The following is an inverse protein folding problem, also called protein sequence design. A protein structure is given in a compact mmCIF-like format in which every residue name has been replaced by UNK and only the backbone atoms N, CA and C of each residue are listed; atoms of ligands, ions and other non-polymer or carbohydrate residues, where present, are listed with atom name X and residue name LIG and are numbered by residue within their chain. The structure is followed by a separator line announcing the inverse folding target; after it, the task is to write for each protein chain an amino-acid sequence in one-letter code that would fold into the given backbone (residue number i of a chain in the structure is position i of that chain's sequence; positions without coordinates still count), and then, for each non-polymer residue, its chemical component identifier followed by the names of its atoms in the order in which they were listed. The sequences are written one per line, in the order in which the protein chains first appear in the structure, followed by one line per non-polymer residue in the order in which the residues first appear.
data_IF_766057631652
#
_entry.id   IF_766057631652
#
_cell.length_a   1.000
_cell.length_b   1.000
_cell.length_c   1.000
_cell.angle_alpha   90.00
_cell.angle_beta   90.00
_cell.angle_gamma   90.00
#
_symmetry.space_group_name_H-M   'P 1'
#
loop_
_entity.id
_entity.type
_entity.pdbx_description
1 polymer ?
#
# COMPACT_ATOMS: atom_id res chain seq x y z
N UNK A 1 15.55 -50.45 5.16
CA UNK A 1 14.93 -49.01 5.46
C UNK A 1 15.16 -49.40 7.15
N UNK A 2 16.44 -47.80 7.39
CA UNK A 2 15.60 -47.32 8.56
C UNK A 2 15.20 -46.12 8.64
N UNK A 3 13.93 -45.56 9.47
CA UNK A 3 13.33 -44.28 9.59
C UNK A 3 13.89 -43.47 9.99
N UNK A 4 13.31 -42.19 10.25
CA UNK A 4 13.50 -40.92 11.03
C UNK A 4 15.21 -40.35 11.24
N UNK A 5 14.66 -39.06 10.30
CA UNK A 5 15.23 -37.96 10.37
C UNK A 5 14.12 -36.48 10.40
N UNK A 6 13.87 -36.39 11.27
CA UNK A 6 12.92 -35.05 10.89
C UNK A 6 13.38 -33.58 11.25
N UNK A 7 14.32 -32.54 10.96
CA UNK A 7 14.72 -31.34 11.46
C UNK A 7 14.03 -30.54 10.17
N UNK A 8 13.03 -29.56 10.68
CA UNK A 8 12.86 -28.51 12.09
C UNK A 8 11.86 -27.86 11.30
N UNK A 9 10.44 -27.94 11.96
CA UNK A 9 9.83 -26.39 11.99
C UNK A 9 10.72 -25.03 12.89
N UNK A 10 10.55 -24.19 12.39
CA UNK A 10 11.55 -22.59 13.34
C UNK A 10 12.68 -22.93 11.81
N UNK A 11 13.00 -22.32 11.13
CA UNK A 11 13.92 -20.69 10.63
C UNK A 11 12.82 -19.77 10.57
N UNK A 12 12.59 -18.56 10.75
CA UNK A 12 12.01 -17.59 10.17
C UNK A 12 12.72 -17.40 8.65
N UNK A 13 12.12 -17.65 7.37
CA UNK A 13 12.66 -17.30 6.47
C UNK A 13 13.52 -15.76 6.49
N UNK A 14 14.53 -15.49 6.41
CA UNK A 14 15.15 -14.57 6.15
C UNK A 14 14.85 -14.04 4.65
N UNK A 15 13.87 -13.31 4.65
CA UNK A 15 13.39 -12.57 3.46
C UNK A 15 14.84 -11.87 3.18
N UNK A 16 14.99 -12.16 1.64
CA UNK A 16 16.44 -12.15 0.66
C UNK A 16 16.09 -10.72 0.43
N UNK A 17 16.96 -9.88 -0.09
CA UNK A 17 16.61 -8.39 -0.47
C UNK A 17 15.97 -8.53 -2.10
N UNK A 18 16.05 -9.17 -2.58
CA UNK A 18 14.85 -9.55 -3.89
C UNK A 18 13.73 -9.77 -3.40
N UNK A 19 14.01 -10.74 -2.73
CA UNK A 19 12.48 -11.13 -1.73
C UNK A 19 11.25 -10.02 -0.94
N UNK A 20 12.25 -8.78 -0.56
CA UNK A 20 11.71 -7.76 -0.39
C UNK A 20 11.34 -6.82 -1.64
N UNK A 21 12.40 -6.72 -2.40
CA UNK A 21 11.90 -5.73 -3.74
C UNK A 21 10.97 -6.43 -4.34
N UNK A 22 10.60 -7.61 -4.20
CA UNK A 22 9.42 -8.11 -5.50
C UNK A 22 7.92 -7.39 -4.38
N UNK A 23 8.26 -8.11 -2.67
CA UNK A 23 7.18 -7.65 -2.47
C UNK A 23 6.94 -5.86 -2.12
N UNK A 24 7.47 -5.23 -2.14
CA UNK A 24 7.62 -3.45 -2.33
C UNK A 24 6.84 -3.28 -3.53
N UNK A 25 7.68 -4.20 -4.89
CA UNK A 25 6.79 -3.82 -6.15
C UNK A 25 5.39 -3.83 -6.37
N UNK A 26 4.75 -5.03 -5.58
CA UNK A 26 3.53 -5.62 -5.41
C UNK A 26 2.71 -4.67 -4.85
N UNK A 27 3.39 -3.65 -3.56
CA UNK A 27 2.44 -3.27 -3.23
C UNK A 27 2.66 -1.86 -3.35
N UNK A 28 3.78 -1.57 -4.65
CA UNK A 28 3.61 -0.25 -5.27
C UNK A 28 2.58 0.10 -5.96
N UNK A 29 2.57 -1.26 -7.28
CA UNK A 29 1.63 -1.99 -8.05
C UNK A 29 -0.13 -1.48 -7.54
N UNK A 30 -0.37 -2.11 -6.04
CA UNK A 30 -1.47 -1.91 -5.29
C UNK A 30 -2.01 -0.81 -4.93
N UNK A 31 -1.15 0.08 -4.29
CA UNK A 31 -1.05 1.45 -3.90
C UNK A 31 -1.55 1.95 -5.15
N UNK A 32 -0.90 2.07 -6.46
CA UNK A 32 -1.04 3.04 -7.09
C UNK A 32 -2.82 2.28 -7.74
N UNK A 33 -3.35 1.36 -7.75
CA UNK A 33 -4.79 0.94 -7.95
C UNK A 33 -5.97 2.30 -7.07
N UNK A 34 -5.26 1.61 -5.88
CA UNK A 34 -6.12 2.11 -4.84
C UNK A 34 -5.76 3.94 -4.82
N UNK A 35 -4.90 4.47 -5.50
CA UNK A 35 -4.93 5.63 -5.74
C UNK A 35 -5.95 5.96 -6.79
N UNK A 36 -5.90 5.39 -8.02
CA UNK A 36 -7.12 5.44 -9.26
C UNK A 36 -8.43 5.41 -8.61
N UNK A 37 -8.89 4.58 -7.23
CA UNK A 37 -9.78 4.66 -6.62
C UNK A 37 -10.11 5.67 -5.73
N UNK A 38 -9.20 6.39 -5.02
CA UNK A 38 -9.06 7.84 -4.20
C UNK A 38 -9.60 8.56 -4.93
N UNK A 39 -9.23 8.82 -6.49
CA UNK A 39 -9.01 9.67 -7.16
C UNK A 39 -10.49 9.81 -7.77
N UNK A 40 -11.48 8.37 -8.42
CA UNK A 40 -12.20 8.26 -8.33
C UNK A 40 -13.65 8.93 -8.01
N UNK A 41 -13.03 8.61 -6.69
CA UNK A 41 -14.26 8.55 -5.34
C UNK A 41 -14.62 9.81 -5.59
N UNK A 42 -12.84 10.90 -4.98
CA UNK A 42 -12.84 12.60 -4.65
C UNK A 42 -13.49 13.17 -6.02
N UNK A 43 -13.73 12.34 -7.07
CA UNK A 43 -13.82 13.05 -8.12
C UNK A 43 -15.50 13.29 -8.25
N UNK A 44 -16.54 12.41 -7.68
CA UNK A 44 -17.87 12.69 -7.54
C UNK A 44 -18.23 13.25 -6.44
N UNK A 45 -17.35 13.75 -5.80
CA UNK A 45 -17.28 14.84 -4.73
C UNK A 45 -17.68 16.39 -5.15
N UNK A 46 -18.63 17.54 -4.22
CA UNK A 46 -18.25 18.78 -4.86
C UNK A 46 -17.38 19.46 -4.79
N UNK A 47 -17.05 20.02 -5.65
CA UNK A 47 -15.81 21.11 -5.95
C UNK A 47 -15.92 21.60 -4.16
N UNK A 48 -14.38 21.69 -3.53
CA UNK A 48 -14.53 22.66 -2.60
C UNK A 48 -14.94 22.42 -1.40
N UNK A 49 -15.29 20.78 -1.43
CA UNK A 49 -15.50 20.18 -0.13
C UNK A 49 -14.21 19.80 0.55
N UNK A 50 -14.78 19.71 1.98
CA UNK A 50 -13.30 19.07 2.62
C UNK A 50 -12.75 17.71 2.28
N UNK A 51 -13.61 16.98 2.03
CA UNK A 51 -13.04 15.51 2.00
C UNK A 51 -12.53 15.58 0.37
N UNK A 52 -12.89 16.57 -0.08
CA UNK A 52 -12.11 15.95 -1.82
C UNK A 52 -11.13 16.75 -1.37
N UNK A 53 -10.48 17.99 -0.77
CA UNK A 53 -9.34 18.49 -0.94
C UNK A 53 -8.50 17.54 0.18
N UNK A 54 -8.47 17.44 0.87
CA UNK A 54 -7.85 16.38 1.83
C UNK A 54 -7.38 15.34 1.05
N UNK A 55 -8.81 14.57 0.07
CA UNK A 55 -8.13 13.49 -0.97
C UNK A 55 -7.09 14.12 -1.66
N UNK A 56 -6.99 15.32 -2.20
CA UNK A 56 -6.12 15.86 -3.21
C UNK A 56 -4.82 16.09 -2.89
N UNK A 57 -4.56 16.29 -1.41
CA UNK A 57 -3.08 16.12 -0.87
C UNK A 57 -2.61 14.84 -0.78
N UNK A 58 -3.71 14.02 0.18
CA UNK A 58 -3.33 12.29 0.42
C UNK A 58 -2.65 11.99 -1.53
N UNK A 59 -3.18 12.43 -2.12
CA UNK A 59 -3.01 11.77 -3.57
C UNK A 59 -1.38 12.40 -4.27
N UNK A 60 -1.62 13.69 -4.31
CA UNK A 60 -0.13 14.09 -4.13
C UNK A 60 1.03 13.83 -3.43
N UNK A 61 0.91 13.40 -2.56
CA UNK A 61 1.69 13.05 -1.43
C UNK A 61 2.28 11.43 -1.38
N UNK A 62 1.34 10.65 -1.86
CA UNK A 62 1.12 9.08 -2.39
C UNK A 62 2.04 9.36 -4.20
N UNK A 63 1.72 10.57 -4.54
CA UNK A 63 2.78 10.45 -5.60
C UNK A 63 4.14 10.36 -5.74
N UNK A 64 4.09 11.82 -4.85
CA UNK A 64 5.90 11.56 -4.41
C UNK A 64 6.48 10.47 -3.56
N UNK A 65 5.67 9.79 -3.09
CA UNK A 65 5.97 8.56 -2.35
C UNK A 65 6.12 7.46 -3.35
N UNK A 66 5.47 7.14 -4.17
CA UNK A 66 5.53 6.09 -5.45
C UNK A 66 6.30 5.93 -6.49
N UNK A 67 7.02 7.21 -6.45
CA UNK A 67 7.93 7.91 -7.39
C UNK A 67 9.29 7.47 -6.63
N UNK A 68 9.38 7.52 -5.72
CA UNK A 68 10.51 6.68 -5.41
C UNK A 68 11.34 5.72 -5.48
N UNK A 69 12.29 5.28 -5.33
CA UNK A 69 12.76 3.82 -6.11
C UNK A 69 13.12 3.23 -4.95
N UNK A 70 12.24 1.73 -5.64
CA UNK A 70 12.24 0.26 -4.80
C UNK A 70 13.97 0.37 -4.32
N UNK A 71 13.61 -0.69 -2.98
CA UNK A 71 14.34 -0.54 -2.26
C UNK A 71 14.44 -2.69 -1.90
N UNK A 72 15.32 -3.41 -1.89
CA UNK A 72 14.84 -5.05 -1.38
C UNK A 72 15.30 -4.83 0.29
N UNK A 73 14.96 -3.86 0.84
CA UNK A 73 14.72 -3.44 2.22
C UNK A 73 13.69 -4.12 2.96
N UNK A 74 13.58 -4.23 4.35
CA UNK A 74 12.22 -4.05 5.51
C UNK A 74 11.69 -2.62 5.70
N UNK A 75 12.53 -2.05 5.49
CA UNK A 75 12.28 -0.42 5.50
C UNK A 75 11.64 -0.01 4.40
N UNK A 76 12.24 -0.29 3.16
CA UNK A 76 11.07 0.06 2.48
C UNK A 76 9.33 -0.85 1.68
N UNK A 77 9.35 -1.87 2.40
CA UNK A 77 8.28 -2.95 2.37
C UNK A 77 7.45 -1.97 3.50
N UNK A 78 7.69 -1.54 4.62
CA UNK A 78 7.01 -1.17 5.39
C UNK A 78 6.55 0.28 5.22
N UNK A 79 6.95 1.19 4.56
CA UNK A 79 7.13 2.17 3.92
C UNK A 79 5.78 2.34 2.99
N UNK A 80 6.05 1.20 1.78
CA UNK A 80 4.51 1.04 0.66
C UNK A 80 3.76 0.16 1.56
N UNK A 81 3.78 -0.56 2.57
CA UNK A 81 2.51 -1.34 3.62
C UNK A 81 1.77 -0.11 4.15
N UNK A 82 2.68 1.08 4.77
CA UNK A 82 1.64 2.11 5.53
C UNK A 82 0.79 2.73 4.53
N UNK A 83 1.77 3.09 3.51
CA UNK A 83 0.92 3.88 1.99
C UNK A 83 -0.43 3.50 1.71
N UNK A 84 0.34 1.68 1.67
CA UNK A 84 -1.34 1.20 1.17
C UNK A 84 -2.71 1.62 1.92
N UNK A 85 -1.87 0.94 3.43
CA UNK A 85 -2.86 1.33 4.87
C UNK A 85 -3.70 2.69 4.81
N UNK A 86 -3.13 3.76 4.78
CA UNK A 86 -3.23 4.81 4.71
C UNK A 86 -4.22 5.29 3.26
N UNK A 87 -4.01 4.58 2.37
CA UNK A 87 -5.04 4.97 0.95
C UNK A 87 -6.22 4.31 1.50
N UNK A 88 -6.56 3.04 1.78
CA UNK A 88 -7.28 2.34 2.32
C UNK A 88 -8.39 3.08 3.40
N UNK A 89 -7.80 3.59 4.34
CA UNK A 89 -8.32 4.20 5.12
C UNK A 89 -8.86 5.59 4.61
N UNK A 90 -8.29 5.99 3.63
CA UNK A 90 -8.87 7.35 2.98
C UNK A 90 -10.06 6.94 2.14
N UNK A 91 -9.90 5.73 1.27
CA UNK A 91 -10.78 5.83 0.39
C UNK A 91 -12.35 5.07 1.26
N UNK A 92 -12.54 4.44 2.30
CA UNK A 92 -12.99 4.08 3.48
C UNK A 92 -13.97 5.13 3.70
N UNK A 93 -13.35 6.81 4.08
CA UNK A 93 -13.83 7.62 4.25
C UNK A 93 -14.26 8.36 3.55
N UNK A 94 -14.07 8.06 1.97
CA UNK A 94 -14.64 9.13 1.38
C UNK A 94 -15.91 8.36 0.97
N UNK A 95 -15.84 7.06 0.60
CA UNK A 95 -17.46 6.38 0.80
C UNK A 95 -18.07 6.58 1.56
N UNK A 96 -17.92 6.44 3.09
CA UNK A 96 -18.12 6.85 4.22
C UNK A 96 -19.13 8.31 3.96
N UNK A 97 -18.40 9.19 3.33
CA UNK A 97 -18.73 10.71 3.33
C UNK A 97 -19.86 10.89 1.32
N UNK A 98 -19.73 9.95 0.67
CA UNK A 98 -20.64 10.34 -0.40
C UNK A 98 -22.08 10.16 0.21
N UNK A 99 -23.00 10.68 -0.54
CA UNK A 99 -24.22 10.82 -0.58
C UNK A 99 -25.07 9.18 -1.13
N UNK A 100 -25.82 8.43 -0.56
CA UNK A 100 -26.33 7.48 -0.95
C UNK A 100 -27.07 7.87 -1.96
#
# INVERSE_FOLDING_TARGET
MPRQGRPRLDRPETLTARALEQIALQLTGHARAVVSDVRRRADQLPKGSGPKALADVVLREAEGRLSAPIEGTVRCVQNRARLVRALYERLDRLDAAAPV
#
